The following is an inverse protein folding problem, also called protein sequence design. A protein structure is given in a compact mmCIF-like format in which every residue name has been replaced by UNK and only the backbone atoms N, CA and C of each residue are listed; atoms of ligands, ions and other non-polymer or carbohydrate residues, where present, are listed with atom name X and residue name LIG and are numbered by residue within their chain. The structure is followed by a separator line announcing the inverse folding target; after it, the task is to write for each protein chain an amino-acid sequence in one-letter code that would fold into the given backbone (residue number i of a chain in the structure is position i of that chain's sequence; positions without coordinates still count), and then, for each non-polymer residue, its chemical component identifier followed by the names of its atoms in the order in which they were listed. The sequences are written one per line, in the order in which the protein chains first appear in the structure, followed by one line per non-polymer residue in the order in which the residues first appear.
data_IF_892782072881
#
_entry.id   IF_892782072881
#
_cell.length_a   1.000
_cell.length_b   1.000
_cell.length_c   1.000
_cell.angle_alpha   90.00
_cell.angle_beta   90.00
_cell.angle_gamma   90.00
#
_symmetry.space_group_name_H-M   'P 1'
#
loop_
_entity.id
_entity.type
_entity.pdbx_description
1 polymer ?
#
# COMPACT_ATOMS: atom_id res chain seq x y z
N UNK A 1 -38.89 -0.94 -16.17
CA UNK A 1 -37.48 -0.82 -16.25
C UNK A 1 -36.40 -1.01 -15.49
N UNK A 2 -35.90 -2.53 -16.32
CA UNK A 2 -34.89 -3.03 -14.57
C UNK A 2 -33.57 -1.70 -14.87
N UNK A 3 -33.32 -0.98 -14.02
CA UNK A 3 -32.00 -0.32 -13.68
C UNK A 3 -30.84 -1.84 -13.16
N UNK A 4 -30.80 -2.83 -14.08
CA UNK A 4 -29.71 -3.37 -13.70
C UNK A 4 -28.54 -2.88 -13.60
N UNK A 5 -27.45 -3.46 -12.96
CA UNK A 5 -25.62 -2.99 -13.32
C UNK A 5 -25.43 -2.92 -14.57
N UNK A 6 -25.01 -2.16 -15.50
CA UNK A 6 -24.94 -2.10 -16.93
C UNK A 6 -24.30 -3.39 -17.09
N UNK A 7 -24.71 -4.10 -18.15
CA UNK A 7 -23.97 -5.77 -17.85
C UNK A 7 -22.32 -5.59 -18.69
N UNK A 8 -21.44 -6.04 -18.80
CA UNK A 8 -20.22 -6.22 -19.18
C UNK A 8 -20.73 -6.08 -20.63
N UNK A 9 -21.21 -6.29 -21.74
CA UNK A 9 -21.57 -5.79 -23.04
C UNK A 9 -22.04 -4.01 -23.38
N UNK A 10 -22.44 -3.63 -22.16
CA UNK A 10 -22.50 -2.33 -22.02
C UNK A 10 -21.57 -1.30 -21.53
N UNK A 11 -20.69 -1.94 -21.08
CA UNK A 11 -19.02 -1.25 -20.60
C UNK A 11 -18.35 -1.65 -22.04
N UNK A 12 -18.12 -2.37 -22.37
CA UNK A 12 -17.44 -2.91 -23.52
C UNK A 12 -17.72 -2.11 -24.71
N UNK A 13 -19.17 -1.90 -24.75
CA UNK A 13 -19.47 -0.77 -26.31
C UNK A 13 -18.69 0.82 -25.63
N UNK A 14 -19.06 0.90 -24.46
CA UNK A 14 -18.81 2.95 -24.32
C UNK A 14 -16.95 2.24 -23.84
N UNK A 15 -16.08 1.92 -23.45
CA UNK A 15 -14.87 1.12 -23.58
C UNK A 15 -14.32 1.45 -25.35
N UNK A 16 -15.19 1.14 -25.80
CA UNK A 16 -14.57 0.67 -27.85
C UNK A 16 -15.17 2.09 -27.92
N UNK A 17 -16.35 2.82 -27.48
CA UNK A 17 -16.20 4.24 -28.18
C UNK A 17 -14.85 4.97 -27.60
N UNK A 18 -14.73 5.14 -26.09
CA UNK A 18 -13.64 5.66 -25.42
C UNK A 18 -12.42 5.59 -26.32
N UNK A 19 -12.73 4.46 -26.59
CA UNK A 19 -10.92 4.02 -27.24
C UNK A 19 -10.82 4.32 -28.85
N UNK A 20 -12.06 4.68 -29.59
CA UNK A 20 -12.32 5.20 -31.12
C UNK A 20 -12.00 6.60 -30.70
N UNK A 21 -11.89 7.50 -29.30
CA UNK A 21 -11.22 8.47 -29.17
C UNK A 21 -10.19 8.87 -29.04
N UNK A 22 -9.62 8.14 -27.94
CA UNK A 22 -8.60 8.11 -27.23
C UNK A 22 -7.58 7.68 -27.82
N UNK A 23 -7.83 6.39 -28.91
CA UNK A 23 -7.28 5.26 -29.05
C UNK A 23 -6.88 4.07 -28.33
N UNK A 24 -6.66 2.85 -28.54
CA UNK A 24 -6.11 2.00 -27.78
C UNK A 24 -4.72 1.75 -27.31
N UNK A 25 -4.02 2.57 -27.86
CA UNK A 25 -2.87 2.97 -27.19
C UNK A 25 -2.51 3.77 -26.32
N UNK A 26 -3.38 4.66 -25.55
CA UNK A 26 -3.17 5.49 -24.91
C UNK A 26 -3.53 5.38 -23.81
N UNK A 27 -5.09 4.76 -23.59
CA UNK A 27 -5.29 4.35 -22.16
C UNK A 27 -4.56 3.22 -21.35
N UNK A 28 -3.62 2.23 -21.71
CA UNK A 28 -3.11 1.44 -21.30
C UNK A 28 -1.43 2.55 -21.16
N UNK A 29 -1.30 2.78 -21.82
CA UNK A 29 0.27 4.22 -21.62
C UNK A 29 0.08 5.24 -20.21
N UNK A 30 -1.13 5.70 -20.53
CA UNK A 30 -1.80 6.39 -19.46
C UNK A 30 -1.79 5.40 -17.85
N UNK A 31 -2.13 4.30 -17.90
CA UNK A 31 -2.66 3.65 -17.01
C UNK A 31 -0.90 2.95 -16.66
N UNK A 32 -0.23 3.00 -17.25
CA UNK A 32 0.82 2.23 -16.86
C UNK A 32 1.90 3.19 -16.53
N UNK A 33 1.90 4.66 -16.45
CA UNK A 33 2.46 5.83 -15.45
C UNK A 33 1.60 5.89 -14.40
N UNK A 34 0.22 6.22 -14.35
CA UNK A 34 -0.66 6.31 -12.71
C UNK A 34 -0.36 4.72 -12.42
N UNK A 35 -0.40 3.83 -12.43
CA UNK A 35 -0.23 2.69 -11.83
C UNK A 35 1.41 2.46 -11.54
N UNK A 36 2.36 2.95 -11.79
CA UNK A 36 3.94 3.11 -11.49
C UNK A 36 3.75 3.91 -10.41
N UNK A 37 3.11 5.02 -10.40
CA UNK A 37 3.20 6.04 -9.49
C UNK A 37 2.42 5.87 -8.27
N UNK A 38 1.04 5.45 -8.71
CA UNK A 38 0.47 4.34 -7.64
C UNK A 38 1.46 3.23 -6.52
N UNK A 39 2.08 2.57 -7.36
CA UNK A 39 2.84 1.29 -6.63
C UNK A 39 3.44 2.19 -6.02
N UNK A 40 4.90 2.91 -6.23
CA UNK A 40 5.38 3.42 -5.49
C UNK A 40 5.12 4.64 -4.74
N UNK A 41 3.45 4.87 -4.46
CA UNK A 41 2.89 5.43 -3.10
C UNK A 41 2.63 4.62 -2.41
N UNK A 42 2.22 3.46 -2.92
CA UNK A 42 1.78 2.31 -1.73
C UNK A 42 3.16 1.62 -1.34
N UNK A 43 4.30 1.97 -1.40
CA UNK A 43 5.62 0.97 -1.50
C UNK A 43 5.44 2.32 0.31
N UNK A 44 5.72 3.64 -0.27
CA UNK A 44 6.12 4.24 0.67
C UNK A 44 5.11 4.65 1.79
N UNK A 45 3.81 4.19 2.11
CA UNK A 45 3.16 4.06 2.89
C UNK A 45 3.42 2.96 3.92
N UNK A 46 3.51 1.82 2.87
CA UNK A 46 3.87 0.43 3.86
C UNK A 46 5.14 0.57 4.30
N UNK A 47 6.33 1.23 3.98
CA UNK A 47 7.07 1.28 4.59
C UNK A 47 7.17 2.24 6.08
N UNK A 48 6.47 3.14 5.64
CA UNK A 48 6.01 4.34 6.80
C UNK A 48 5.23 3.81 7.70
N UNK A 49 3.97 2.90 7.73
CA UNK A 49 3.46 2.40 8.12
C UNK A 49 4.60 0.92 9.32
N UNK A 50 5.29 0.62 8.26
CA UNK A 50 6.30 -0.43 9.27
C UNK A 50 7.15 -0.05 9.93
N UNK A 51 8.04 1.27 9.96
CA UNK A 51 8.92 1.59 10.29
C UNK A 51 7.99 2.48 11.71
N UNK A 52 6.76 2.68 11.29
CA UNK A 52 5.61 3.39 13.01
C UNK A 52 5.38 2.17 13.74
N UNK A 53 5.28 0.64 13.23
CA UNK A 53 4.99 -0.35 13.95
C UNK A 53 6.40 -0.75 14.78
N UNK A 54 7.67 -0.87 13.66
CA UNK A 54 8.87 -1.19 14.40
C UNK A 54 9.48 -0.23 15.46
N UNK A 55 9.18 0.81 15.65
CA UNK A 55 9.22 2.03 16.00
C UNK A 55 8.30 1.93 17.60
N UNK A 56 7.22 1.39 17.60
CA UNK A 56 6.22 0.75 18.53
C UNK A 56 6.78 -0.45 19.07
N UNK A 57 7.37 -1.24 18.59
CA UNK A 57 7.73 -2.55 19.11
C UNK A 57 9.30 -2.20 19.73
N UNK A 58 10.15 -0.99 19.38
CA UNK A 58 10.98 -1.11 20.12
C UNK A 58 11.48 -0.65 21.47
N UNK A 59 10.18 -0.13 21.52
CA UNK A 59 10.33 0.62 23.48
C UNK A 59 10.10 -0.68 24.64
N UNK A 60 10.24 -1.78 23.66
CA UNK A 60 10.20 -2.93 24.54
C UNK A 60 10.79 -3.68 24.96
N UNK A 61 12.31 -3.44 24.65
CA UNK A 61 13.26 -4.06 24.85
C UNK A 61 14.64 -3.61 25.69
N UNK A 62 14.58 -2.69 26.45
CA UNK A 62 15.85 -1.85 27.20
C UNK A 62 15.87 -2.05 28.57
N UNK A 63 14.57 -3.00 29.38
CA UNK A 63 14.28 -3.22 30.82
C UNK A 63 14.69 -4.43 31.43
N UNK A 64 15.22 -5.17 30.41
CA UNK A 64 15.76 -6.53 31.02
C UNK A 64 17.31 -7.26 31.52
N UNK A 65 18.05 -6.14 31.51
CA UNK A 65 19.48 -6.60 31.54
C UNK A 65 20.48 -5.45 32.68
N UNK A 66 19.41 -4.95 33.58
CA UNK A 66 20.05 -4.70 35.09
C UNK A 66 19.56 -5.21 35.96
N UNK A 67 19.10 -6.22 36.59
CA UNK A 67 19.42 -6.96 37.68
C UNK A 67 19.96 -8.03 38.51
N UNK A 68 21.21 -8.48 37.27
CA UNK A 68 21.95 -9.52 38.10
C UNK A 68 23.94 -8.73 37.85
N UNK A 69 23.21 -7.97 38.94
CA UNK A 69 25.32 -7.10 39.37
C UNK A 69 25.00 -6.32 40.77
N UNK A 70 25.68 -7.11 41.94
CA UNK A 70 25.51 -6.84 42.98
C UNK A 70 24.77 -6.89 44.05
N UNK A 71 24.38 -8.24 44.46
CA UNK A 71 24.35 -8.53 46.17
C UNK A 71 25.39 -9.34 46.27
N UNK A 72 26.68 -9.77 46.38
CA UNK A 72 27.65 -9.91 47.08
C UNK A 72 29.20 -9.45 47.49
N UNK A 73 28.51 -8.53 48.38
CA UNK A 73 29.19 -8.05 48.99
C UNK A 73 28.48 -7.14 50.32
N UNK A 74 28.54 -7.93 51.39
CA UNK A 74 29.32 -7.59 52.86
C UNK A 74 28.99 -8.99 53.70
N UNK A 75 30.48 -8.84 54.22
CA UNK A 75 30.56 -10.10 55.42
C UNK A 75 30.21 -9.84 57.02
#
# INVERSE_FOLDING_TARGET
MRIGPLGIWELLIILVVVLLIFGPRRLPDMAKGIGQSVREFRKGIRNMQTDISTAAESEEQDNANQSDVTTDNKS
#
